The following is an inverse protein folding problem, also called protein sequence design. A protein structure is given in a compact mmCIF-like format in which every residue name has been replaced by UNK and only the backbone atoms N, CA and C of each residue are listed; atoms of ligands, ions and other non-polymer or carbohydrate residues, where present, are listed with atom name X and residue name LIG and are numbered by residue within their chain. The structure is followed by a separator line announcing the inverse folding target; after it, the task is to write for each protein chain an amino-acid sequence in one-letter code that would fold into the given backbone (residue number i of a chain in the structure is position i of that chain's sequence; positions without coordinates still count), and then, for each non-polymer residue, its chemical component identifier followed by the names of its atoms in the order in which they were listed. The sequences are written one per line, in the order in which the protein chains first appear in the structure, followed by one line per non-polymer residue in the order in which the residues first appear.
data_IF_811391247993
#
_entry.id   IF_811391247993
#
_cell.length_a   1.000
_cell.length_b   1.000
_cell.length_c   1.000
_cell.angle_alpha   90.00
_cell.angle_beta   90.00
_cell.angle_gamma   90.00
#
_symmetry.space_group_name_H-M   'P 1'
#
loop_
_entity.id
_entity.type
_entity.pdbx_description
1 polymer ?
#
# COMPACT_ATOMS: atom_id res chain seq x y z
N UNK A 1 12.61 -18.96 -16.53
CA UNK A 1 11.91 -18.40 -17.23
C UNK A 1 10.60 -17.85 -16.52
N UNK A 2 10.27 -16.67 -16.58
CA UNK A 2 9.88 -15.85 -15.33
C UNK A 2 8.90 -15.28 -16.58
N UNK A 3 7.52 -15.16 -15.60
CA UNK A 3 6.13 -14.27 -16.32
C UNK A 3 6.48 -13.63 -15.42
N UNK A 4 6.09 -12.06 -16.30
CA UNK A 4 6.11 -11.23 -15.02
C UNK A 4 4.54 -10.24 -15.75
N UNK A 5 3.83 -10.48 -14.73
CA UNK A 5 2.71 -9.96 -14.97
C UNK A 5 2.24 -8.44 -14.13
N UNK A 6 1.34 -7.76 -15.57
CA UNK A 6 1.48 -6.05 -15.35
C UNK A 6 0.49 -5.91 -16.07
N UNK A 7 0.00 -4.69 -15.90
CA UNK A 7 -1.19 -3.39 -16.73
C UNK A 7 -2.35 -4.13 -15.79
N UNK A 8 -3.76 -5.19 -16.19
CA UNK A 8 -4.38 -5.00 -15.50
C UNK A 8 -5.68 -4.09 -15.61
N UNK A 9 -6.85 -4.27 -14.99
CA UNK A 9 -7.60 -3.35 -14.91
C UNK A 9 -8.00 -2.38 -14.38
N UNK A 10 -6.85 -2.13 -12.96
CA UNK A 10 -7.17 -1.40 -11.68
C UNK A 10 -6.85 0.14 -12.68
N UNK A 11 -7.22 1.30 -11.65
CA UNK A 11 -6.95 2.69 -11.45
C UNK A 11 -5.16 2.80 -11.95
N UNK A 12 -4.80 1.63 -11.03
CA UNK A 12 -3.24 1.85 -11.24
C UNK A 12 -1.97 1.30 -12.43
N UNK A 13 -2.86 0.68 -13.55
CA UNK A 13 -2.37 0.49 -14.41
C UNK A 13 -1.17 0.64 -15.04
N UNK A 14 -1.18 1.96 -15.23
CA UNK A 14 -0.15 2.88 -15.78
C UNK A 14 1.31 2.21 -14.81
N UNK A 15 1.10 2.43 -13.32
CA UNK A 15 2.40 2.36 -12.28
C UNK A 15 2.53 0.69 -12.89
N UNK A 16 1.81 0.16 -12.98
CA UNK A 16 1.99 -1.53 -12.88
C UNK A 16 2.65 -1.57 -14.14
N UNK A 17 2.53 -0.97 -15.36
CA UNK A 17 3.04 -1.09 -16.61
C UNK A 17 4.63 -0.59 -16.06
N UNK A 18 4.88 0.29 -15.79
CA UNK A 18 6.06 1.03 -15.13
C UNK A 18 6.73 0.41 -14.09
N UNK A 19 6.04 -0.72 -13.17
CA UNK A 19 6.90 -0.82 -12.55
C UNK A 19 7.10 -2.82 -13.02
N UNK A 20 6.64 -2.85 -13.78
CA UNK A 20 6.23 -4.20 -14.48
C UNK A 20 8.14 -4.52 -15.88
N UNK A 21 7.93 -3.02 -16.62
CA UNK A 21 8.70 -2.90 -17.36
C UNK A 21 10.08 -2.57 -16.70
N UNK A 22 10.36 -2.39 -15.00
CA UNK A 22 11.62 -1.41 -14.69
C UNK A 22 12.31 -3.06 -14.35
N UNK A 23 11.19 -3.98 -13.43
CA UNK A 23 11.68 -5.46 -13.32
C UNK A 23 11.88 -5.91 -14.41
N UNK A 24 11.58 -6.29 -15.47
CA UNK A 24 11.38 -7.02 -16.18
C UNK A 24 12.64 -6.15 -17.13
N UNK A 25 13.42 -5.31 -17.02
CA UNK A 25 14.90 -4.88 -17.57
C UNK A 25 15.70 -5.14 -16.50
N UNK A 26 15.35 -5.40 -15.30
CA UNK A 26 16.35 -5.61 -13.89
C UNK A 26 16.70 -7.58 -13.97
N UNK A 27 15.63 -8.35 -14.47
CA UNK A 27 15.16 -9.55 -14.46
C UNK A 27 16.08 -10.38 -15.75
N UNK A 28 15.91 -9.31 -16.97
CA UNK A 28 16.71 -9.42 -18.23
C UNK A 28 18.64 -9.51 -17.72
N UNK A 29 18.71 -7.94 -16.95
CA UNK A 29 20.40 -8.01 -16.83
C UNK A 29 20.52 -9.25 -15.80
N UNK A 30 19.61 -10.32 -14.89
CA UNK A 30 20.30 -11.02 -14.35
C UNK A 30 20.49 -12.40 -15.03
N UNK A 31 20.32 -12.53 -16.37
CA UNK A 31 20.37 -13.40 -17.42
C UNK A 31 18.78 -14.42 -17.46
N UNK A 32 18.35 -13.83 -16.39
CA UNK A 32 16.34 -14.96 -16.63
C UNK A 32 15.80 -14.57 -18.32
N UNK A 33 15.21 -15.65 -18.65
CA UNK A 33 14.25 -15.52 -19.89
C UNK A 33 13.14 -14.88 -19.30
N UNK A 34 12.21 -14.10 -20.11
CA UNK A 34 10.94 -13.32 -19.43
C UNK A 34 9.95 -13.70 -20.48
N UNK A 35 8.47 -13.54 -19.78
CA UNK A 35 7.05 -13.45 -20.56
C UNK A 35 6.47 -12.39 -19.96
N UNK A 36 5.53 -11.74 -20.39
CA UNK A 36 5.04 -10.68 -19.98
C UNK A 36 3.75 -10.71 -20.31
N UNK A 37 2.71 -11.18 -18.85
CA UNK A 37 1.31 -11.31 -19.13
C UNK A 37 0.63 -9.82 -18.69
N UNK A 38 -0.72 -9.36 -19.83
CA UNK A 38 -1.41 -8.49 -18.90
C UNK A 38 -3.01 -8.74 -18.68
N UNK A 39 -3.56 -8.55 -17.44
CA UNK A 39 -4.74 -9.63 -17.37
C UNK A 39 -5.94 -8.15 -18.12
N UNK A 40 -5.51 -7.53 -18.71
CA UNK A 40 -6.78 -6.60 -19.54
C UNK A 40 -6.80 -6.86 -21.25
N UNK A 41 -5.42 -7.54 -21.34
CA UNK A 41 -5.67 -7.86 -22.76
C UNK A 41 -5.87 -9.46 -23.02
N UNK A 42 -5.67 -9.99 -21.59
CA UNK A 42 -6.24 -11.64 -21.94
C UNK A 42 -6.44 -12.07 -20.49
N UNK A 43 -7.27 -13.53 -20.35
CA UNK A 43 -7.97 -13.54 -19.13
C UNK A 43 -7.00 -14.30 -18.50
N UNK A 44 -7.01 -14.03 -17.39
CA UNK A 44 -6.12 -15.24 -16.12
C UNK A 44 -6.20 -16.80 -16.27
N UNK A 45 -7.59 -17.28 -17.28
CA UNK A 45 -7.28 -18.46 -17.36
C UNK A 45 -6.46 -18.70 -18.17
N UNK A 46 -5.71 -17.88 -19.05
CA UNK A 46 -5.04 -18.19 -19.98
C UNK A 46 -3.28 -18.56 -19.34
N UNK A 47 -2.66 -17.94 -17.66
CA UNK A 47 -1.80 -18.63 -17.22
C UNK A 47 -1.43 -19.47 -16.71
N UNK A 48 -2.69 -20.82 -16.69
CA UNK A 48 -2.55 -22.26 -16.93
C UNK A 48 -1.91 -22.80 -17.90
N UNK A 49 -1.87 -21.70 -19.32
CA UNK A 49 -1.40 -22.85 -20.02
C UNK A 49 -0.04 -22.45 -21.02
N UNK A 50 0.57 -21.84 -19.61
CA UNK A 50 1.91 -20.78 -19.86
C UNK A 50 2.94 -22.10 -18.91
N UNK A 51 3.95 -22.07 -19.36
CA UNK A 51 5.62 -22.86 -18.78
C UNK A 51 6.17 -21.85 -18.42
N UNK A 52 6.21 -21.95 -17.39
CA UNK A 52 6.98 -20.84 -16.63
C UNK A 52 7.51 -21.30 -15.10
N UNK A 53 8.51 -21.05 -15.13
CA UNK A 53 9.21 -21.68 -13.49
C UNK A 53 9.04 -20.62 -12.24
N UNK A 54 8.93 -19.46 -12.41
CA UNK A 54 7.61 -18.37 -11.20
C UNK A 54 7.28 -17.11 -12.28
N UNK A 55 6.03 -16.72 -11.27
CA UNK A 55 5.30 -15.82 -11.63
C UNK A 55 6.26 -14.36 -11.05
N UNK A 56 6.30 -13.70 -11.82
CA UNK A 56 6.50 -11.82 -11.13
C UNK A 56 5.70 -11.12 -11.03
N UNK A 57 4.90 -11.02 -9.58
CA UNK A 57 4.01 -10.18 -9.51
C UNK A 57 4.19 -8.56 -9.53
N UNK A 58 3.49 -7.65 -10.58
CA UNK A 58 3.93 -6.55 -10.81
C UNK A 58 2.71 -5.51 -10.88
N UNK A 59 1.79 -6.25 -11.00
CA UNK A 59 0.22 -5.58 -10.93
C UNK A 59 -0.23 -4.94 -9.19
N UNK A 60 -0.74 -3.73 -9.44
CA UNK A 60 -1.09 -2.64 -8.32
C UNK A 60 -2.81 -2.38 -8.72
N UNK A 61 -3.29 -2.47 -7.14
CA UNK A 61 -4.32 -2.10 -6.92
C UNK A 61 -5.44 -2.83 -7.08
N UNK A 62 -6.73 -2.93 -7.21
CA UNK A 62 -7.81 -3.82 -7.78
C UNK A 62 -7.31 -5.05 -8.39
N UNK A 63 -7.86 -6.49 -7.97
CA UNK A 63 -7.12 -7.27 -9.05
C UNK A 63 -5.42 -8.06 -8.62
N UNK A 64 -4.70 -6.83 -8.11
CA UNK A 64 -3.77 -7.56 -8.16
C UNK A 64 -2.93 -7.32 -6.82
N UNK A 65 -3.56 -6.63 -5.52
CA UNK A 65 -3.12 -6.51 -4.38
C UNK A 65 -3.86 -6.97 -3.37
N UNK A 66 -5.46 -7.93 -3.99
CA UNK A 66 -6.36 -7.84 -3.07
C UNK A 66 -6.69 -9.42 -2.95
N UNK A 67 -5.72 -10.21 -3.42
CA UNK A 67 -5.66 -11.64 -3.36
C UNK A 67 -5.95 -12.02 -4.77
N UNK A 68 -7.32 -11.57 -5.59
CA UNK A 68 -7.54 -11.81 -6.61
C UNK A 68 -6.62 -12.86 -7.75
N UNK A 69 -5.43 -11.55 -8.17
CA UNK A 69 -4.77 -12.31 -9.37
C UNK A 69 -3.70 -13.78 -8.20
N UNK A 70 -3.08 -13.20 -6.87
CA UNK A 70 -2.87 -14.53 -5.96
C UNK A 70 -3.54 -15.92 -6.18
N UNK A 71 -4.96 -15.69 -6.17
CA UNK A 71 -5.57 -16.92 -6.04
C UNK A 71 -5.68 -18.08 -7.64
N UNK A 72 -5.14 -17.14 -8.66
CA UNK A 72 -4.77 -17.90 -9.90
C UNK A 72 -3.82 -18.44 -9.85
N UNK A 73 -2.21 -17.71 -9.14
CA UNK A 73 -1.37 -17.88 -8.85
C UNK A 73 -1.36 -19.23 -8.15
N UNK A 74 -1.74 -19.52 -7.10
CA UNK A 74 -1.88 -19.84 -6.03
C UNK A 74 -2.84 -21.95 -6.87
N UNK A 75 -3.81 -21.52 -7.61
CA UNK A 75 -4.15 -22.60 -8.63
C UNK A 75 -3.33 -23.41 -9.63
N UNK A 76 -2.72 -21.90 -10.24
CA UNK A 76 -1.42 -22.68 -11.40
C UNK A 76 -0.32 -23.50 -10.77
N UNK A 77 -0.06 -23.54 -9.47
CA UNK A 77 1.07 -23.78 -8.45
C UNK A 77 2.04 -23.75 -9.00
N UNK A 78 2.22 -22.39 -9.86
CA UNK A 78 3.24 -22.15 -10.11
C UNK A 78 3.88 -21.03 -8.80
N UNK A 79 5.21 -21.05 -8.52
CA UNK A 79 5.63 -20.31 -7.66
C UNK A 79 5.37 -18.43 -7.83
N UNK A 80 5.27 -17.65 -7.07
CA UNK A 80 5.31 -16.03 -7.38
C UNK A 80 5.54 -15.21 -6.19
N UNK A 81 6.21 -14.61 -6.99
CA UNK A 81 6.46 -13.50 -5.85
C UNK A 81 5.20 -12.67 -4.52
N UNK A 82 6.05 -12.19 -3.92
CA UNK A 82 5.20 -10.98 -2.65
C UNK A 82 4.11 -11.93 -2.22
N UNK A 83 3.27 -10.87 -1.14
CA UNK A 83 2.27 -11.54 -0.54
C UNK A 83 0.81 -12.72 -1.40
N UNK A 84 0.87 -13.83 -0.89
CA UNK A 84 0.14 -14.47 -0.50
C UNK A 84 -1.40 -14.02 -0.81
N UNK A 85 -2.97 -14.70 -0.97
CA UNK A 85 -3.98 -14.88 -1.28
C UNK A 85 -4.40 -13.85 0.19
N UNK A 86 -4.45 -14.41 1.29
CA UNK A 86 -5.17 -14.21 2.31
C UNK A 86 -4.13 -12.60 3.12
N UNK A 87 -3.20 -12.50 3.15
CA UNK A 87 -1.99 -11.42 2.99
C UNK A 87 -2.80 -10.19 2.55
N UNK A 88 -2.82 -9.98 1.06
CA UNK A 88 -2.90 -9.35 0.37
C UNK A 88 -4.53 -8.75 0.20
N UNK A 89 -5.90 -9.87 0.93
CA UNK A 89 -6.80 -9.67 1.44
C UNK A 89 -6.66 -8.53 2.29
N UNK A 90 -6.02 -8.60 3.68
CA UNK A 90 -6.48 -8.60 4.71
C UNK A 90 -5.54 -7.13 4.70
N UNK A 91 -4.42 -7.03 3.89
CA UNK A 91 -3.42 -5.86 3.89
C UNK A 91 -4.35 -4.99 3.28
N UNK A 92 -5.03 -4.83 1.94
CA UNK A 92 -5.83 -4.30 1.27
C UNK A 92 -7.27 -3.76 1.75
N UNK A 93 -8.07 -4.18 2.67
CA UNK A 93 -8.69 -4.33 3.23
C UNK A 93 -8.49 -3.66 4.94
N UNK A 94 -8.62 -2.00 5.12
CA UNK A 94 -8.32 -1.25 5.80
C UNK A 94 -8.74 -1.35 7.35
N UNK A 95 -9.97 -1.78 7.43
CA UNK A 95 -10.38 -2.18 8.13
C UNK A 95 -10.36 -3.49 9.22
N UNK A 96 -10.34 -4.10 8.01
CA UNK A 96 -9.33 -6.05 8.55
C UNK A 96 -7.86 -5.50 9.00
N UNK A 97 -7.50 -5.36 8.53
CA UNK A 97 -5.85 -4.59 8.58
C UNK A 97 -5.22 -3.84 10.38
N UNK A 98 -6.42 -2.77 9.67
CA UNK A 98 -6.45 -2.37 11.44
C UNK A 98 -6.93 -3.01 12.82
N UNK A 99 -7.64 -3.48 12.39
CA UNK A 99 -8.01 -4.58 13.54
C UNK A 99 -7.36 -5.46 13.64
N UNK A 100 -6.72 -6.06 12.80
CA UNK A 100 -5.14 -6.89 13.23
C UNK A 100 -4.27 -6.58 14.00
N UNK A 101 -4.04 -4.86 13.30
CA UNK A 101 -2.84 -4.37 13.97
C UNK A 101 -3.37 -3.98 15.55
N UNK A 102 -4.54 -3.52 15.69
CA UNK A 102 -5.11 -3.45 17.16
C UNK A 102 -4.75 -4.48 18.22
N UNK A 103 -5.64 -5.51 17.69
CA UNK A 103 -5.04 -7.01 18.50
C UNK A 103 -3.91 -7.16 18.63
N UNK A 104 -2.88 -6.68 17.68
CA UNK A 104 -1.67 -6.88 18.24
C UNK A 104 -0.65 -6.14 18.95
N UNK A 105 -1.84 -4.87 19.44
CA UNK A 105 -1.16 -3.69 20.45
C UNK A 105 -0.35 -2.80 19.24
N UNK A 106 -0.71 -3.16 18.02
CA UNK A 106 -0.13 -1.64 17.08
C UNK A 106 -0.57 -0.62 16.92
N UNK A 107 -0.24 0.38 17.15
CA UNK A 107 -1.17 2.05 17.00
C UNK A 107 -1.50 1.79 16.04
N UNK A 108 -2.63 2.33 15.56
CA UNK A 108 -3.43 3.07 14.20
C UNK A 108 -4.18 4.17 14.92
N UNK A 109 -4.62 4.83 13.66
CA UNK A 109 -5.87 5.91 13.79
C UNK A 109 -6.62 5.52 14.50
N UNK A 110 -7.98 6.19 15.25
CA UNK A 110 -9.38 5.63 15.63
C UNK A 110 -9.67 5.52 14.19
N UNK A 111 -10.80 4.54 14.10
CA UNK A 111 -11.38 4.75 13.09
C UNK A 111 -12.99 4.00 13.04
N UNK A 112 -13.56 4.31 11.40
CA UNK A 112 -14.85 3.25 11.63
C UNK A 112 -15.56 3.12 10.52
N UNK A 113 -16.17 1.99 10.11
CA UNK A 113 -16.96 1.39 8.72
C UNK A 113 -17.76 2.53 8.86
N UNK A 114 -17.76 2.71 7.30
CA UNK A 114 -18.97 3.93 7.09
C UNK A 114 -19.97 2.94 5.71
N UNK A 115 -21.12 2.54 5.82
CA UNK A 115 -21.98 1.93 4.87
C UNK A 115 -22.83 2.84 3.83
N UNK A 116 -22.86 2.83 2.47
CA UNK A 116 -23.67 3.94 1.78
C UNK A 116 -25.12 3.65 2.34
N UNK A 117 -25.90 2.29 2.93
CA UNK A 117 -26.79 2.35 3.63
C UNK A 117 -26.80 2.87 4.90
N UNK A 118 -26.19 3.12 5.77
CA UNK A 118 -26.14 4.05 7.10
C UNK A 118 -26.08 5.85 6.73
N UNK A 119 -25.36 6.31 5.60
CA UNK A 119 -25.42 7.74 5.74
C UNK A 119 -26.98 8.35 5.59
N UNK A 120 -28.20 8.21 4.69
CA UNK A 120 -29.16 8.23 4.84
C UNK A 120 -30.18 7.83 6.16
N UNK A 121 -29.40 7.28 6.75
CA UNK A 121 -30.42 6.88 8.24
C UNK A 121 -30.12 7.34 9.70
N UNK A 122 -28.65 7.97 9.25
CA UNK A 122 -27.84 8.31 11.10
C UNK A 122 -27.34 9.62 10.94
N UNK A 123 -27.54 10.34 12.14
CA UNK A 123 -27.42 11.79 12.32
C UNK A 123 -25.86 11.81 12.32
N UNK A 124 -24.85 11.87 11.48
CA UNK A 124 -23.41 12.09 11.37
C UNK A 124 -22.85 12.57 12.66
N UNK A 125 -23.52 13.60 13.30
CA UNK A 125 -22.39 14.63 14.48
C UNK A 125 -22.86 13.43 15.73
N UNK A 126 -23.66 12.67 15.87
CA UNK A 126 -23.66 11.47 16.65
C UNK A 126 -22.58 10.36 16.70
N UNK A 127 -22.65 9.85 15.47
CA UNK A 127 -21.68 8.70 15.02
C UNK A 127 -20.14 9.87 15.62
N UNK A 128 -19.94 10.58 15.15
CA UNK A 128 -18.81 10.81 15.51
C UNK A 128 -18.17 11.14 16.59
N UNK A 129 -19.08 11.47 17.83
CA UNK A 129 -19.06 11.73 18.79
C UNK A 129 -19.74 10.13 19.73
N UNK A 130 -20.08 9.47 19.29
CA UNK A 130 -20.28 7.87 19.90
C UNK A 130 -18.85 7.32 19.43
N UNK A 131 -17.41 7.53 18.02
CA UNK A 131 -16.56 6.81 17.65
C UNK A 131 -15.52 7.88 18.24
N UNK A 132 -15.93 9.00 19.40
CA UNK A 132 -14.59 9.84 19.39
C UNK A 132 -14.07 10.22 18.45
N UNK A 133 -14.79 10.99 17.39
CA UNK A 133 -13.51 11.18 16.13
C UNK A 133 -13.75 12.94 16.11
N UNK A 134 -12.59 13.52 16.29
CA UNK A 134 -12.94 14.78 15.95
C UNK A 134 -12.15 15.37 15.17
N UNK A 135 -12.86 16.85 14.20
CA UNK A 135 -12.12 17.48 13.03
C UNK A 135 -10.78 18.08 13.27
N UNK A 136 -9.88 17.88 12.67
CA UNK A 136 -10.29 17.11 11.24
C UNK A 136 -10.77 15.53 11.08
N UNK A 137 -11.23 15.23 10.19
CA UNK A 137 -11.26 13.77 10.29
C UNK A 137 -10.75 13.23 8.33
N UNK A 138 -10.53 12.20 8.02
CA UNK A 138 -10.16 11.53 6.68
C UNK A 138 -11.24 10.70 6.50
N UNK A 139 -11.54 10.69 5.20
CA UNK A 139 -12.52 10.07 5.12
C UNK A 139 -11.83 9.41 3.62
N UNK A 140 -11.91 7.66 3.20
CA UNK A 140 -11.42 7.45 2.37
C UNK A 140 -12.06 6.03 1.85
N UNK A 141 -12.08 5.35 0.54
CA UNK A 141 -12.65 4.24 0.45
C UNK A 141 -12.12 2.87 1.08
N UNK A 142 -12.88 1.57 1.85
CA UNK A 142 -11.92 0.66 2.54
C UNK A 142 -10.73 0.23 1.50
N UNK A 143 -10.76 -0.07 0.64
CA UNK A 143 -10.07 -1.33 0.46
C UNK A 143 -9.62 -0.41 -1.47
N UNK A 144 -9.26 0.72 -1.54
CA UNK A 144 -8.09 1.37 -2.60
C UNK A 144 -6.77 1.65 -1.89
N UNK A 145 -6.02 1.59 -2.62
CA UNK A 145 -4.71 1.83 -2.90
C UNK A 145 -4.12 3.38 -3.30
N UNK A 146 -3.03 3.89 -3.68
CA UNK A 146 -2.53 4.87 -3.70
C UNK A 146 -3.38 6.48 -3.70
N UNK A 147 -3.69 6.49 -2.76
CA UNK A 147 -4.26 7.82 -1.95
C UNK A 147 -5.46 8.29 -2.83
N UNK A 148 -5.96 6.92 -3.48
CA UNK A 148 -7.30 7.14 -4.25
C UNK A 148 -8.41 7.60 -3.77
N UNK A 149 -8.89 8.54 -3.46
CA UNK A 149 -10.51 8.86 -2.40
C UNK A 149 -10.42 9.45 -1.34
N UNK A 150 -8.98 9.51 -0.67
CA UNK A 150 -8.28 9.82 0.51
C UNK A 150 -9.20 11.82 0.21
N UNK A 151 -9.42 12.32 1.59
CA UNK A 151 -9.99 13.54 1.92
C UNK A 151 -9.79 13.37 3.52
N UNK A 152 -9.43 15.09 3.65
CA UNK A 152 -9.15 15.54 5.06
C UNK A 152 -10.41 16.61 4.88
N UNK A 153 -11.53 15.85 6.00
CA UNK A 153 -12.59 16.72 6.02
C UNK A 153 -12.50 18.04 7.40
N UNK A 154 -12.71 19.46 7.30
CA UNK A 154 -12.11 20.06 8.23
C UNK A 154 -13.54 20.48 9.48
N UNK A 155 -14.82 19.99 8.86
CA UNK A 155 -15.98 20.25 9.13
C UNK A 155 -16.87 19.21 8.67
N UNK A 156 -18.10 19.63 9.56
CA UNK A 156 -19.25 18.47 8.93
C UNK A 156 -20.05 18.84 7.89
N UNK A 157 -19.82 20.08 7.22
CA UNK A 157 -20.06 20.47 5.52
C UNK A 157 -19.23 19.75 5.01
N UNK A 158 -17.83 19.71 4.91
CA UNK A 158 -17.45 19.03 4.02
C UNK A 158 -17.25 17.23 4.24
N UNK A 159 -17.26 17.12 5.22
CA UNK A 159 -17.27 15.66 5.23
C UNK A 159 -18.98 14.87 5.00
N UNK A 160 -19.88 15.35 4.84
CA UNK A 160 -21.01 15.02 3.97
C UNK A 160 -20.76 15.47 2.49
N UNK A 161 -20.50 16.23 1.95
CA UNK A 161 -20.13 16.31 0.89
C UNK A 161 -18.96 15.60 -0.08
N UNK A 162 -18.14 15.33 1.06
CA UNK A 162 -16.84 14.11 0.73
C UNK A 162 -17.91 13.03 0.44
N UNK A 163 -18.54 12.34 1.63
CA UNK A 163 -18.74 11.33 1.59
C UNK A 163 -20.18 11.01 0.53
N UNK A 164 -21.09 12.19 -0.01
CA UNK A 164 -21.73 11.97 -1.39
C UNK A 164 -21.28 11.82 -2.31
N UNK A 165 -19.98 12.44 -2.92
CA UNK A 165 -19.11 12.30 -3.85
C UNK A 165 -18.14 10.67 -3.47
N UNK A 166 -18.17 10.27 -2.97
CA UNK A 166 -17.00 8.70 -2.49
C UNK A 166 -18.54 7.61 -3.06
N UNK A 167 -19.24 8.20 -2.34
CA UNK A 167 -20.72 6.91 -2.08
C UNK A 167 -21.24 6.73 -3.56
N UNK A 168 -21.00 7.88 -4.71
CA UNK A 168 -20.86 7.55 -6.38
C UNK A 168 -20.29 6.65 -6.81
N UNK A 169 -19.17 5.75 -5.85
CA UNK A 169 -18.28 5.17 -6.91
C UNK A 169 -18.20 4.03 -5.55
N UNK A 170 -17.88 3.86 -4.47
CA UNK A 170 -17.51 2.98 -3.14
C UNK A 170 -18.61 2.74 -2.09
N UNK A 171 -19.18 1.59 -1.97
CA UNK A 171 -20.11 1.19 -1.00
C UNK A 171 -19.69 1.62 0.63
N UNK A 172 -18.51 1.14 0.43
CA UNK A 172 -17.68 1.41 2.05
C UNK A 172 -16.93 2.33 2.21
N UNK A 173 -17.03 3.52 2.94
CA UNK A 173 -15.84 3.72 3.86
C UNK A 173 -15.29 4.45 4.71
N UNK A 174 -14.09 4.70 4.82
CA UNK A 174 -13.54 4.52 6.01
C UNK A 174 -13.25 6.17 7.00
N UNK A 175 -13.93 6.42 8.02
CA UNK A 175 -13.57 7.34 8.56
C UNK A 175 -12.37 6.88 9.40
N UNK A 176 -11.45 7.97 9.43
CA UNK A 176 -10.31 7.79 10.46
C UNK A 176 -10.18 9.26 10.98
N UNK A 177 -9.72 9.10 12.09
CA UNK A 177 -8.71 10.24 12.90
C UNK A 177 -7.84 10.80 12.24
N UNK A 178 -7.42 12.20 11.89
CA UNK A 178 -6.50 12.77 11.23
C UNK A 178 -5.33 13.06 12.55
N UNK A 179 -4.35 12.03 11.97
CA UNK A 179 -2.66 12.33 12.60
C UNK A 179 -2.02 13.41 11.56
N UNK A 180 -1.92 13.96 12.60
CA UNK A 180 -0.67 15.12 12.21
C UNK A 180 0.48 14.37 12.26
N UNK A 181 1.80 15.53 11.89
CA UNK A 181 2.78 15.14 12.29
C UNK A 181 3.94 14.65 10.71
N UNK A 182 5.16 13.75 11.11
CA UNK A 182 5.59 13.29 9.99
C UNK A 182 5.13 12.23 8.91
N UNK A 183 5.49 12.27 8.25
CA UNK A 183 5.01 10.96 7.80
C UNK A 183 6.48 9.97 7.27
N UNK A 184 6.27 8.86 7.76
CA UNK A 184 7.51 8.07 7.65
C UNK A 184 7.15 6.53 7.38
N UNK A 185 7.87 6.05 6.15
CA UNK A 185 7.70 4.95 5.62
C UNK A 185 8.98 3.88 5.46
N UNK A 186 8.87 2.51 6.04
CA UNK A 186 9.45 1.46 6.24
C UNK A 186 9.09 0.50 4.58
N UNK A 187 10.62 -0.12 4.70
CA UNK A 187 10.57 -0.99 3.63
C UNK A 187 10.71 -2.22 4.35
N UNK A 188 10.35 -3.56 4.09
CA UNK A 188 10.12 -5.07 4.72
C UNK A 188 10.59 -5.73 3.37
N UNK A 189 11.82 -6.41 3.80
CA UNK A 189 11.97 -7.86 2.32
C UNK A 189 12.73 -8.69 3.35
N UNK A 190 11.78 -9.60 2.99
CA UNK A 190 12.14 -11.22 3.57
C UNK A 190 11.77 -11.42 5.02
N UNK A 191 10.94 -9.92 5.80
CA UNK A 191 10.82 -10.07 7.23
C UNK A 191 11.20 -9.13 7.94
N UNK A 192 12.83 -8.48 7.41
CA UNK A 192 13.46 -7.70 8.01
C UNK A 192 13.58 -5.95 7.26
N UNK A 193 13.56 -5.48 8.39
CA UNK A 193 13.59 -4.06 7.89
C UNK A 193 14.26 -3.47 7.35
N UNK A 194 14.40 -2.69 5.73
CA UNK A 194 15.77 -2.05 5.22
C UNK A 194 15.57 -1.05 5.75
N UNK A 195 15.17 -0.36 6.55
CA UNK A 195 15.03 1.23 6.75
C UNK A 195 13.48 2.09 7.01
N UNK A 196 13.63 3.54 7.17
CA UNK A 196 12.34 3.98 7.38
C UNK A 196 12.84 5.74 6.72
N UNK A 197 12.46 6.16 5.98
CA UNK A 197 12.40 7.19 5.16
C UNK A 197 11.33 8.39 5.82
N UNK A 198 11.41 9.47 5.78
CA UNK A 198 10.46 10.63 6.08
C UNK A 198 10.25 11.12 4.53
N UNK A 199 8.81 11.38 4.60
CA UNK A 199 8.20 12.53 3.58
C UNK A 199 7.43 13.57 4.03
N UNK A 200 8.56 14.71 3.17
CA UNK A 200 7.92 16.05 3.26
C UNK A 200 7.37 16.81 2.00
N UNK A 201 6.19 16.32 1.65
CA UNK A 201 5.30 16.84 0.69
C UNK A 201 5.54 18.33 1.09
N UNK A 202 6.08 18.58 -0.18
CA UNK A 202 5.43 20.59 -0.38
C UNK A 202 4.02 20.75 -0.35
N UNK A 203 3.29 19.87 -0.48
CA UNK A 203 1.51 20.16 -0.52
C UNK A 203 0.96 19.54 1.22
N UNK A 204 0.32 20.19 1.26
CA UNK A 204 -0.54 19.62 2.79
C UNK A 204 -0.61 18.05 2.72
N UNK A 205 -0.74 17.65 1.79
CA UNK A 205 -0.98 16.36 2.15
C UNK A 205 -0.23 15.20 0.64
N UNK A 206 0.30 14.19 1.02
CA UNK A 206 0.92 13.44 0.17
C UNK A 206 0.07 12.27 -0.58
N UNK A 207 -0.70 12.93 -1.87
CA UNK A 207 -1.54 12.32 -2.66
C UNK A 207 -0.89 11.81 -3.98
N UNK A 208 -2.14 10.94 -4.79
CA UNK A 208 -1.53 10.50 -5.49
C UNK A 208 -0.49 10.86 -6.95
N UNK A 209 -0.70 12.60 -6.99
CA UNK A 209 0.13 13.23 -7.71
C UNK A 209 1.96 13.25 -7.06
N UNK A 210 1.48 13.58 -5.65
CA UNK A 210 2.49 13.50 -5.04
C UNK A 210 3.67 12.64 -5.26
N UNK A 211 2.71 11.28 -5.34
CA UNK A 211 3.89 10.19 -5.50
C UNK A 211 3.92 9.61 -6.82
N UNK A 212 3.62 10.00 -7.76
CA UNK A 212 4.36 10.03 -8.87
C UNK A 212 4.25 10.61 -10.02
N UNK A 213 4.62 12.14 -9.55
CA UNK A 213 4.17 13.50 -10.35
C UNK A 213 6.20 13.86 -10.01
N UNK A 214 7.52 14.00 -10.95
CA UNK A 214 8.66 14.95 -10.51
C UNK A 214 8.52 15.86 -10.09
N UNK A 215 7.21 16.58 -10.20
CA UNK A 215 6.39 18.18 -10.46
C UNK A 215 6.30 18.36 -8.96
N UNK A 216 5.42 17.35 -8.32
CA UNK A 216 5.36 17.29 -7.21
C UNK A 216 6.49 17.94 -5.97
N UNK A 217 7.61 17.47 -5.85
CA UNK A 217 8.49 18.03 -5.24
C UNK A 217 8.34 17.53 -3.56
N UNK A 218 8.23 16.41 -3.29
CA UNK A 218 8.05 15.95 -2.21
C UNK A 218 9.42 15.51 -2.04
N UNK A 219 10.08 16.36 -0.90
CA UNK A 219 11.20 15.98 -0.40
C UNK A 219 11.50 14.73 0.12
N UNK A 220 12.43 13.65 0.20
CA UNK A 220 13.09 12.58 0.87
C UNK A 220 14.05 12.93 1.59
N UNK A 221 13.49 12.23 2.91
CA UNK A 221 15.24 12.30 3.85
C UNK A 221 15.45 10.99 4.48
N UNK A 222 16.36 10.17 3.97
CA UNK A 222 16.65 9.17 4.06
C UNK A 222 18.19 8.92 5.07
N UNK A 223 18.09 8.68 6.35
CA UNK A 223 17.20 8.05 7.12
C UNK A 223 16.32 8.88 7.57
N UNK A 224 14.67 8.39 7.97
CA UNK A 224 14.00 9.52 8.80
C UNK A 224 14.84 10.14 9.37
N UNK A 225 14.53 11.64 9.66
CA UNK A 225 14.61 12.28 10.76
C UNK A 225 13.84 12.56 11.68
N UNK A 226 14.40 11.23 12.65
CA UNK A 226 13.39 11.02 14.31
C UNK A 226 14.97 10.62 14.99
N UNK A 227 14.42 11.01 16.27
CA UNK A 227 15.63 10.05 17.02
C UNK A 227 15.76 8.71 16.97
N UNK A 228 17.16 8.12 17.13
CA UNK A 228 17.78 7.08 16.76
C UNK A 228 16.65 5.63 17.23
N UNK A 229 16.61 6.04 18.76
CA UNK A 229 15.34 5.10 19.72
C UNK A 229 14.27 4.76 18.60
N UNK A 230 13.54 6.04 18.33
CA UNK A 230 12.40 6.12 17.82
C UNK A 230 12.48 5.55 16.25
N UNK A 231 13.06 5.79 15.82
CA UNK A 231 13.84 4.95 14.10
C UNK A 231 13.95 3.37 14.72
N UNK A 232 14.89 2.70 15.74
CA UNK A 232 14.64 1.44 15.67
C UNK A 232 13.73 0.84 15.94
N UNK A 233 12.73 1.64 16.86
CA UNK A 233 11.35 1.31 16.79
C UNK A 233 10.15 1.01 16.04
N UNK A 234 10.26 1.94 15.20
CA UNK A 234 9.58 2.07 13.70
C UNK A 234 9.52 0.97 12.73
N UNK A 235 11.19 0.56 12.61
CA UNK A 235 11.67 -0.62 12.04
C UNK A 235 11.38 -1.88 12.79
N UNK A 236 10.96 -1.90 13.82
CA UNK A 236 10.58 -3.16 14.88
C UNK A 236 8.70 -3.62 14.46
N UNK A 237 7.95 -2.00 14.65
CA UNK A 237 6.71 -2.08 14.43
C UNK A 237 6.44 -2.75 12.83
N UNK A 238 7.02 -2.08 11.76
CA UNK A 238 7.03 -2.68 10.45
C UNK A 238 7.49 -3.72 10.47
N UNK A 239 8.20 -4.58 10.62
CA UNK A 239 8.44 -6.00 10.79
C UNK A 239 7.34 -6.82 11.37
N UNK A 240 6.70 -6.52 12.38
CA UNK A 240 5.86 -7.37 12.97
C UNK A 240 4.39 -6.99 12.18
N UNK A 241 4.29 -6.11 11.83
CA UNK A 241 2.94 -5.33 11.20
C UNK A 241 3.08 -6.49 9.86
N UNK A 242 4.36 -6.59 9.19
CA UNK A 242 4.20 -7.63 7.96
C UNK A 242 4.18 -9.19 8.74
N UNK A 243 4.62 -9.25 9.55
CA UNK A 243 4.42 -10.60 10.49
C UNK A 243 3.37 -11.16 10.88
N UNK A 244 2.17 -10.23 11.17
CA UNK A 244 1.19 -10.78 11.77
C UNK A 244 -0.23 -10.47 10.71
N UNK A 245 0.55 -9.73 9.72
CA UNK A 245 -0.39 -10.10 8.10
C UNK A 245 -0.40 -11.13 7.44
N UNK A 246 0.76 -11.67 7.46
CA UNK A 246 1.45 -12.99 7.56
C UNK A 246 1.46 -12.80 5.47
N UNK A 247 2.52 -11.86 5.84
CA UNK A 247 3.16 -10.90 4.40
C UNK A 247 4.37 -12.12 4.30
N UNK A 248 5.04 -11.94 2.91
CA UNK A 248 5.73 -12.77 2.56
C UNK A 248 6.71 -11.56 1.55
N UNK A 249 8.00 -11.44 0.89
CA UNK A 249 8.72 -11.03 0.36
C UNK A 249 9.06 -9.53 0.88
N UNK A 250 8.63 -8.32 -0.13
CA UNK A 250 8.66 -6.82 -0.21
C UNK A 250 7.03 -6.89 0.53
N UNK A 251 6.82 -5.27 1.39
CA UNK A 251 5.91 -4.50 1.45
C UNK A 251 6.50 -3.36 2.07
N UNK A 252 5.94 -2.63 2.07
CA UNK A 252 5.75 -1.20 2.58
C UNK A 252 5.12 -1.05 3.75
N UNK A 253 5.35 -0.46 4.77
CA UNK A 253 4.21 0.17 6.24
C UNK A 253 4.43 1.71 6.13
N UNK A 254 3.67 2.08 5.92
CA UNK A 254 3.60 3.76 5.87
C UNK A 254 2.64 4.31 7.44
N UNK A 255 2.99 5.24 8.08
CA UNK A 255 3.04 5.44 8.67
C UNK A 255 3.24 7.08 8.96
N UNK A 256 2.22 7.27 10.10
CA UNK A 256 2.28 9.44 10.83
C UNK A 256 3.36 8.64 12.63
N UNK A 257 4.42 9.99 12.22
CA UNK A 257 4.71 9.62 13.71
C UNK A 257 4.62 11.28 14.53
N UNK A 258 4.01 11.17 15.33
CA UNK A 258 3.04 12.36 16.50
C UNK A 258 3.36 12.19 17.66
N UNK A 259 4.14 13.16 18.40
CA UNK A 259 3.93 12.87 20.13
C UNK A 259 4.88 11.58 20.29
N UNK A 260 5.65 11.30 19.83
CA UNK A 260 6.57 10.39 20.42
C UNK A 260 5.96 8.99 19.82
N UNK A 261 4.93 9.23 19.11
CA UNK A 261 3.97 7.71 18.80
C UNK A 261 3.73 7.58 17.74
N UNK A 262 3.91 6.27 17.13
CA UNK A 262 4.07 5.75 15.69
C UNK A 262 2.09 5.29 15.52
N UNK A 263 1.48 5.68 14.49
CA UNK A 263 0.20 5.44 14.01
C UNK A 263 1.07 4.82 12.31
N UNK A 264 0.34 3.21 12.23
CA UNK A 264 0.22 2.54 11.49
C UNK A 264 -0.62 2.81 10.44
N UNK A 265 -0.51 3.11 9.09
CA UNK A 265 -2.11 3.78 8.27
C UNK A 265 -2.48 2.16 7.74
N UNK A 266 -1.17 1.72 7.11
CA UNK A 266 -1.47 0.37 5.96
C UNK A 266 0.14 0.47 5.45
N UNK A 267 -0.29 -1.49 5.22
CA UNK A 267 0.92 -1.92 5.00
C UNK A 267 0.70 -2.40 3.60
N UNK A 268 1.40 -1.74 2.20
CA UNK A 268 1.05 -2.42 0.88
C UNK A 268 1.97 -3.90 0.65
N UNK A 269 1.16 -4.06 0.22
CA UNK A 269 1.91 -5.75 -0.12
C UNK A 269 2.77 -5.80 -1.71
N UNK A 270 2.10 -4.79 -2.22
CA UNK A 270 2.67 -5.02 -3.49
C UNK A 270 3.24 -3.34 -4.11
N UNK A 271 4.60 -2.98 -3.15
CA UNK A 271 4.53 -1.73 -3.25
C UNK A 271 5.41 -1.35 -4.78
N UNK A 272 5.65 0.20 -5.36
CA UNK A 272 6.34 0.68 -6.84
C UNK A 272 7.43 -0.44 -6.64
N UNK A 273 7.65 -0.29 -7.88
CA UNK A 273 9.26 -1.10 -8.10
C UNK A 273 9.88 0.10 -9.57
N UNK A 274 9.49 1.21 -9.52
CA UNK A 274 10.12 2.34 -10.25
C UNK A 274 11.11 2.98 -9.42
N UNK A 275 11.65 3.95 -10.51
CA UNK A 275 12.84 4.77 -10.18
C UNK A 275 12.35 5.73 -9.04
N UNK A 276 10.98 6.45 -8.71
CA UNK A 276 10.48 7.16 -7.97
C UNK A 276 10.17 5.68 -7.11
N UNK A 277 9.86 5.18 -6.42
CA UNK A 277 9.45 4.10 -5.76
C UNK A 277 10.27 4.15 -4.66
N UNK A 278 9.78 4.29 -3.54
CA UNK A 278 10.29 4.20 -2.27
C UNK A 278 10.92 3.03 -1.54
N UNK A 279 10.10 1.45 -1.96
CA UNK A 279 11.21 0.81 -1.42
C UNK A 279 12.73 0.34 -2.16
N UNK A 280 12.94 0.81 -3.73
CA UNK A 280 13.77 0.97 -4.58
C UNK A 280 15.16 1.76 -3.73
N UNK A 281 14.47 3.00 -3.16
CA UNK A 281 15.64 4.29 -2.60
C UNK A 281 16.14 3.50 -1.36
N UNK A 282 15.67 3.32 -0.48
CA UNK A 282 15.24 2.52 0.71
C UNK A 282 16.35 1.45 0.37
N UNK A 283 15.97 0.83 -0.14
CA UNK A 283 17.30 -0.45 -0.91
C UNK A 283 18.61 -0.18 -1.35
N UNK A 284 18.89 1.12 -2.00
CA UNK A 284 19.93 1.84 -2.62
C UNK A 284 20.73 2.19 -1.38
N UNK A 285 20.11 2.56 -0.44
CA UNK A 285 20.72 3.81 0.81
C UNK A 285 21.09 2.28 2.05
N UNK A 286 21.03 0.81 1.84
CA UNK A 286 21.58 0.11 2.43
C UNK A 286 22.45 -1.21 1.27
N UNK A 287 23.13 -0.18 0.32
CA UNK A 287 23.56 -0.94 -0.44
C UNK A 287 22.89 -2.17 -1.49
N UNK A 288 22.23 -2.34 -1.38
CA UNK A 288 21.41 -3.35 -2.27
C UNK A 288 20.48 -2.50 -3.87
N UNK A 289 21.80 -2.73 -4.51
CA UNK A 289 21.02 -2.08 -5.74
C UNK A 289 20.26 -2.82 -6.54
N UNK A 290 19.24 -2.43 -7.56
CA UNK A 290 17.97 -2.76 -7.88
C UNK A 290 17.59 -4.28 -8.71
N UNK A 291 19.05 -4.16 -9.21
CA UNK A 291 18.67 -5.65 -9.73
C UNK A 291 19.12 -7.16 -8.33
N UNK A 292 19.64 -6.28 -7.70
CA UNK A 292 19.74 -7.17 -6.22
C UNK A 292 18.53 -7.14 -5.41
N UNK A 293 17.92 -6.32 -5.20
CA UNK A 293 16.66 -6.21 -4.51
C UNK A 293 15.66 -6.80 -5.26
N UNK A 294 15.62 -7.39 -6.82
CA UNK A 294 14.47 -7.69 -7.91
C UNK A 294 15.45 -9.20 -7.54
N UNK A 295 16.45 -9.31 -7.26
CA UNK A 295 17.21 -10.93 -7.40
C UNK A 295 16.09 -11.77 -5.67
N UNK A 296 16.21 -10.89 -4.86
CA UNK A 296 16.01 -11.47 -3.47
C UNK A 296 14.21 -11.37 -3.40
N UNK A 297 13.59 -10.63 -4.17
CA UNK A 297 11.96 -10.65 -4.35
C UNK A 297 11.53 -12.26 -5.32
#
# INVERSE_FOLDING_TARGET
KILIVLGGNSREREISIKTGKACAKAIKRLGYKILTFDPKKQSFLNIFKIKVDIIFNALHGEEGEDGFAQSFFEYSKIPYTHSGVLSSMKAMNKVISKGIFLKNKILTPRFFLFKKKQFYSKNMKNILIKKNLNFPVVVKPNSEGSSIGVKICKNLINLKKCINLLHKRFDTLLLEEFIGGQEVQVAILNGKALGAIELKPKRTFYDYKAKYSKAARTNHIMPANIPKKKYLEVLKIAERAHKILGCRGVTRSDFKFKNNKFYLLETNTQPGMTSLSLVPEIAEYKNISFDKLIKKI
#
